data_IF_739185299845
#
_entry.id   IF_739185299845
#
_cell.length_a   1.000
_cell.length_b   1.000
_cell.length_c   1.000
_cell.angle_alpha   90.00
_cell.angle_beta   90.00
_cell.angle_gamma   90.00
#
_symmetry.space_group_name_H-M   'P 1'
#
loop_
_entity.id
_entity.type
_entity.pdbx_description
1 polymer ?
#
# COMPACT_ATOMS: atom_id res chain seq x y z
N UNK A 1 -3.55 -40.68 3.22
CA UNK A 1 -2.52 -39.38 4.16
C UNK A 1 -3.21 -38.30 3.14
N UNK A 2 -3.74 -36.92 3.23
CA UNK A 2 -4.16 -36.17 2.77
C UNK A 2 -2.73 -34.87 2.57
N UNK A 3 -2.00 -35.22 1.42
CA UNK A 3 -1.08 -33.56 1.32
C UNK A 3 -1.50 -32.76 1.23
N UNK A 4 -1.21 -31.58 2.32
CA UNK A 4 -1.94 -30.01 2.48
C UNK A 4 -1.06 -29.57 1.28
N UNK A 5 -1.40 -29.43 -0.03
CA UNK A 5 -1.07 -28.39 -1.24
C UNK A 5 -1.14 -27.10 -0.57
N UNK A 6 0.11 -26.58 0.38
CA UNK A 6 -0.14 -25.48 1.18
C UNK A 6 0.33 -24.11 -0.35
N UNK A 7 -1.22 -24.00 -0.72
CA UNK A 7 -0.18 -22.72 -1.75
C UNK A 7 0.78 -21.66 -1.65
N UNK A 8 1.52 -21.94 -2.32
CA UNK A 8 3.03 -21.17 -2.10
C UNK A 8 2.30 -19.68 -2.23
N UNK A 9 2.79 -18.82 -0.86
CA UNK A 9 2.53 -17.64 -0.49
C UNK A 9 3.61 -16.44 -1.51
N UNK A 10 3.01 -15.29 -1.91
CA UNK A 10 3.35 -14.35 -3.09
C UNK A 10 3.95 -13.70 -2.30
N UNK A 11 5.89 -13.67 -2.57
CA UNK A 11 6.31 -12.78 -1.87
C UNK A 11 6.50 -11.17 -2.53
N UNK A 12 6.16 -10.63 -1.26
CA UNK A 12 5.64 -8.71 -1.01
C UNK A 12 6.64 -8.63 -0.71
N UNK A 13 6.57 -7.35 -1.35
CA UNK A 13 7.18 -6.00 -1.15
C UNK A 13 6.35 -4.82 -0.50
N UNK A 14 6.48 -4.83 0.38
CA UNK A 14 5.78 -2.80 0.65
C UNK A 14 6.67 -1.77 1.05
N UNK A 15 6.09 -0.85 0.68
CA UNK A 15 6.56 0.74 0.42
C UNK A 15 6.11 1.26 1.12
N UNK A 16 7.08 2.65 1.86
CA UNK A 16 6.41 3.10 2.79
C UNK A 16 7.44 4.28 3.07
N UNK A 17 6.64 5.60 3.35
CA UNK A 17 7.76 6.92 3.74
C UNK A 17 6.94 7.74 4.95
N UNK A 18 6.66 7.02 5.91
CA UNK A 18 6.15 7.38 7.70
C UNK A 18 5.94 6.18 8.42
N UNK A 19 4.78 7.04 8.47
CA UNK A 19 4.50 5.93 10.01
C UNK A 19 4.41 4.35 10.25
N UNK A 20 4.36 3.90 8.68
CA UNK A 20 4.18 2.42 8.58
C UNK A 20 2.43 1.69 9.19
N UNK A 21 1.62 2.59 9.74
CA UNK A 21 0.21 2.17 9.94
C UNK A 21 -0.10 0.13 9.47
N UNK A 22 -0.14 1.10 7.68
CA UNK A 22 -0.68 0.25 6.92
C UNK A 22 0.64 -0.93 6.92
N UNK A 23 1.53 -0.70 6.83
CA UNK A 23 2.27 -1.75 6.80
C UNK A 23 2.19 -2.97 8.21
N UNK A 24 2.17 -2.26 9.61
CA UNK A 24 2.35 -3.02 10.76
C UNK A 24 0.85 -3.95 10.22
N UNK A 25 -0.26 -3.09 9.81
CA UNK A 25 -1.45 -3.60 9.45
C UNK A 25 -1.25 -5.55 8.40
N UNK A 26 -0.62 -4.67 7.43
CA UNK A 26 -0.53 -5.66 6.16
C UNK A 26 0.77 -7.16 6.62
N UNK A 27 1.62 -6.63 7.86
CA UNK A 27 2.65 -7.86 8.55
C UNK A 27 1.54 -8.74 9.56
N UNK A 28 0.80 -8.11 10.07
CA UNK A 28 0.06 -8.66 10.87
C UNK A 28 -1.06 -9.83 9.74
N UNK A 29 -1.51 -9.40 9.12
CA UNK A 29 -2.17 -9.97 7.84
C UNK A 29 -1.34 -11.39 7.14
N UNK A 30 -0.04 -10.74 7.10
CA UNK A 30 0.81 -11.99 6.10
C UNK A 30 1.10 -13.24 6.87
N UNK A 31 0.99 -13.11 8.53
CA UNK A 31 1.73 -14.01 9.49
C UNK A 31 -0.06 -14.89 9.55
N UNK A 32 -0.99 -14.98 9.32
CA UNK A 32 -2.20 -15.85 9.37
C UNK A 32 -1.98 -17.00 8.16
N UNK A 33 -2.49 -17.75 9.14
CA UNK A 33 -2.22 -19.07 7.81
C UNK A 33 -3.00 -19.21 6.57
N UNK A 34 -3.83 -19.04 6.56
CA UNK A 34 -4.69 -18.27 5.45
C UNK A 34 -4.20 -17.15 4.13
N UNK A 35 -3.19 -16.56 4.90
CA UNK A 35 -3.01 -15.47 4.33
C UNK A 35 -1.96 -16.12 2.79
N UNK A 36 -2.39 -15.11 1.61
CA UNK A 36 -1.79 -15.65 0.29
C UNK A 36 -0.52 -15.02 0.40
N UNK A 37 -0.34 -13.77 1.21
CA UNK A 37 1.40 -13.27 0.74
C UNK A 37 2.02 -13.62 2.38
N UNK A 38 3.57 -13.34 2.13
CA UNK A 38 4.58 -13.24 2.67
C UNK A 38 5.31 -12.00 2.34
N UNK A 39 5.34 -10.90 3.93
CA UNK A 39 6.38 -9.71 3.25
C UNK A 39 8.07 -10.35 3.67
N UNK A 40 8.34 -9.84 2.34
CA UNK A 40 9.97 -10.39 2.44
C UNK A 40 11.00 -9.17 2.33
N UNK A 41 10.38 -7.91 2.24
CA UNK A 41 11.15 -6.80 2.09
C UNK A 41 10.31 -5.40 2.07
N UNK A 42 11.14 -4.81 2.97
CA UNK A 42 10.31 -3.31 3.49
C UNK A 42 11.31 -2.23 2.61
N UNK A 43 10.51 -1.86 1.65
CA UNK A 43 11.33 -0.27 1.13
C UNK A 43 10.81 1.40 1.88
N UNK A 44 12.19 1.63 2.07
CA UNK A 44 11.22 3.50 2.02
C UNK A 44 12.19 4.29 1.40
N UNK A 45 11.71 5.24 0.94
CA UNK A 45 12.14 6.55 0.47
C UNK A 45 12.96 7.75 1.19
N UNK A 46 12.64 7.32 2.70
CA UNK A 46 12.94 7.87 3.49
C UNK A 46 13.84 7.16 4.94
N UNK A 47 15.02 7.31 5.32
CA UNK A 47 15.46 6.71 6.36
C UNK A 47 15.06 7.10 7.66
N UNK A 48 14.76 8.14 7.78
CA UNK A 48 13.83 8.26 8.94
C UNK A 48 12.09 8.09 9.11
N UNK A 49 11.75 7.38 8.40
CA UNK A 49 10.56 6.76 8.33
C UNK A 49 10.25 6.01 9.67
N UNK A 50 9.22 6.01 10.85
CA UNK A 50 8.83 5.10 11.78
C UNK A 50 8.71 4.12 11.59
N UNK A 51 8.20 3.78 10.71
CA UNK A 51 7.66 2.51 9.65
C UNK A 51 8.83 1.67 9.52
N UNK A 52 10.19 2.10 9.70
CA UNK A 52 11.48 0.99 9.02
C UNK A 52 11.40 -0.18 10.78
N UNK A 53 11.21 0.74 11.73
CA UNK A 53 11.06 0.28 13.07
C UNK A 53 10.61 -1.39 13.26
N UNK A 54 9.42 -1.47 12.20
CA UNK A 54 9.20 -3.12 11.82
C UNK A 54 9.73 -3.83 10.94
N UNK A 55 10.55 -3.72 10.66
CA UNK A 55 11.72 -4.39 10.26
C UNK A 55 13.01 -5.24 11.29
N UNK A 56 13.05 -4.77 12.08
CA UNK A 56 13.64 -5.33 13.41
C UNK A 56 12.78 -6.17 14.05
N UNK A 57 11.59 -5.72 14.11
CA UNK A 57 10.44 -5.92 15.48
C UNK A 57 10.15 -7.59 14.33
N UNK A 58 9.89 -7.93 13.33
CA UNK A 58 9.84 -8.55 12.61
C UNK A 58 10.56 -9.53 11.77
N UNK A 59 11.75 -8.97 12.28
CA UNK A 59 12.86 -9.78 11.26
C UNK A 59 12.80 -9.86 9.84
N UNK A 60 12.22 -9.00 8.98
CA UNK A 60 11.59 -8.72 7.42
C UNK A 60 13.43 -7.90 7.32
N UNK A 61 13.55 -7.61 6.00
CA UNK A 61 14.76 -7.43 5.37
C UNK A 61 14.28 -5.60 4.87
N UNK A 62 15.06 -4.72 5.13
CA UNK A 62 14.67 -2.97 4.83
C UNK A 62 15.58 -2.99 3.83
N UNK A 63 15.12 -1.99 2.66
CA UNK A 63 16.18 -1.34 1.92
C UNK A 63 15.98 0.34 2.05
N UNK A 64 16.66 1.08 1.43
CA UNK A 64 16.17 2.77 1.70
C UNK A 64 16.60 3.00 0.06
N UNK A 65 16.01 3.70 -0.53
CA UNK A 65 16.23 4.61 -1.76
C UNK A 65 15.57 5.85 -2.33
N UNK A 66 16.04 6.45 -2.26
CA UNK A 66 16.18 7.92 -2.87
C UNK A 66 14.80 8.61 -3.77
N UNK A 67 14.68 7.59 -4.88
CA UNK A 67 13.71 7.56 -6.11
C UNK A 67 13.90 8.83 -6.68
N UNK A 68 15.08 9.49 -6.58
CA UNK A 68 15.32 10.85 -7.05
C UNK A 68 15.11 10.24 -9.17
N UNK A 69 15.95 10.16 -9.72
CA UNK A 69 16.17 9.36 -10.90
C UNK A 69 15.81 8.00 -11.44
N UNK A 70 15.99 7.98 -12.45
CA UNK A 70 15.98 6.50 -13.20
C UNK A 70 16.62 5.32 -12.38
N UNK A 71 18.38 5.88 -12.50
CA UNK A 71 19.25 5.13 -12.01
C UNK A 71 18.73 4.99 -10.36
N UNK A 72 17.88 5.45 -9.57
CA UNK A 72 17.75 4.72 -8.41
C UNK A 72 16.40 3.89 -8.41
N UNK A 73 15.39 3.87 -9.18
CA UNK A 73 14.49 3.01 -9.47
C UNK A 73 14.85 1.69 -10.28
N UNK A 74 15.95 1.91 -10.99
CA UNK A 74 16.55 0.63 -11.81
C UNK A 74 17.15 -0.72 -10.44
N UNK A 75 18.13 0.80 -9.42
CA UNK A 75 18.58 -0.27 -8.46
C UNK A 75 17.70 -0.88 -7.82
N UNK A 76 16.17 -0.45 -7.41
CA UNK A 76 14.98 -0.82 -6.71
C UNK A 76 14.27 -2.34 -7.89
N UNK A 77 14.02 -1.94 -8.33
CA UNK A 77 13.53 -2.96 -9.84
C UNK A 77 14.89 -4.48 -9.27
N UNK A 78 16.03 -3.60 -9.50
CA UNK A 78 17.21 -5.39 -9.12
C UNK A 78 16.91 -6.06 -7.72
N UNK A 79 16.55 -5.01 -6.59
CA UNK A 79 16.29 -5.41 -5.39
C UNK A 79 15.37 -6.49 -5.41
N UNK A 80 13.93 -5.87 -5.86
CA UNK A 80 12.92 -6.80 -6.15
C UNK A 80 13.23 -7.95 -6.71
N UNK A 81 13.73 -8.11 -8.02
CA UNK A 81 14.18 -9.37 -8.36
C UNK A 81 14.93 -10.08 -7.95
N UNK A 82 15.65 -9.98 -6.95
CA UNK A 82 16.78 -10.32 -6.33
C UNK A 82 16.09 -11.05 -5.05
N UNK A 83 15.23 -10.25 -4.48
CA UNK A 83 14.00 -10.88 -3.35
C UNK A 83 12.79 -11.67 -3.92
N UNK A 84 13.01 -11.98 -5.27
CA UNK A 84 11.83 -12.66 -6.29
C UNK A 84 10.29 -12.48 -5.77
N UNK A 85 10.31 -10.93 -5.57
CA UNK A 85 8.76 -10.01 -5.35
C UNK A 85 7.96 -10.13 -6.41
N UNK A 86 6.65 -10.62 -6.18
CA UNK A 86 5.78 -10.39 -7.47
C UNK A 86 4.89 -9.70 -6.79
N UNK A 87 4.57 -8.65 -5.39
CA UNK A 87 3.81 -7.81 -5.29
C UNK A 87 4.29 -6.70 -4.57
N UNK A 88 3.87 -5.73 -4.90
CA UNK A 88 4.17 -4.15 -4.40
C UNK A 88 3.03 -3.80 -3.87
N UNK A 89 2.97 -3.42 -2.28
CA UNK A 89 2.05 -2.75 -1.74
C UNK A 89 2.24 -1.53 -1.57
N UNK A 90 2.08 -0.49 -1.63
CA UNK A 90 2.07 1.30 -1.87
C UNK A 90 1.19 1.30 0.04
N UNK A 91 1.81 1.48 0.71
CA UNK A 91 1.48 1.69 2.06
C UNK A 91 2.13 2.96 2.66
N UNK A 92 1.41 4.17 2.17
CA UNK A 92 1.78 5.26 2.71
C UNK A 92 2.95 5.59 1.99
N UNK A 93 3.20 5.64 0.96
CA UNK A 93 4.38 5.67 0.07
C UNK A 93 3.88 7.00 -0.81
N UNK A 94 4.97 8.03 -0.62
CA UNK A 94 5.18 9.59 -1.10
C UNK A 94 5.71 10.31 -2.30
N UNK A 95 5.96 8.52 -3.10
CA UNK A 95 6.59 8.96 -4.34
C UNK A 95 5.84 8.20 -5.48
N UNK A 96 5.75 9.18 -6.79
CA UNK A 96 5.02 8.61 -7.41
C UNK A 96 6.55 7.57 -8.72
N UNK A 97 5.63 6.37 -9.17
CA UNK A 97 6.50 5.47 -9.39
C UNK A 97 6.20 5.79 -10.80
N UNK A 98 7.69 5.76 -11.49
CA UNK A 98 7.86 6.21 -13.08
C UNK A 98 6.82 5.27 -14.27
N UNK A 99 6.40 5.44 -15.07
CA UNK A 99 6.29 4.64 -16.46
C UNK A 99 7.32 3.43 -16.63
N UNK A 100 8.48 3.99 -17.02
CA UNK A 100 9.17 3.19 -16.95
C UNK A 100 9.70 1.89 -15.41
N UNK A 101 9.59 2.37 -14.50
CA UNK A 101 9.37 1.40 -13.39
C UNK A 101 8.31 0.23 -13.14
N UNK A 102 7.43 0.66 -13.57
CA UNK A 102 5.88 0.22 -13.87
C UNK A 102 5.77 -0.87 -14.41
N UNK A 103 6.59 -0.90 -15.94
CA UNK A 103 6.25 -1.35 -16.99
C UNK A 103 7.58 -2.41 -16.95
N UNK A 104 8.92 -2.18 -16.22
CA UNK A 104 9.72 -2.85 -16.07
C UNK A 104 9.59 -4.09 -14.45
N UNK A 105 8.40 -3.96 -13.67
CA UNK A 105 8.01 -4.45 -12.78
C UNK A 105 7.11 -5.90 -13.11
N UNK A 106 7.68 -6.78 -12.69
CA UNK A 106 6.94 -8.00 -13.51
C UNK A 106 5.99 -8.49 -12.96
N UNK A 107 5.04 -7.71 -11.94
CA UNK A 107 4.01 -8.57 -10.96
C UNK A 107 3.19 -7.25 -10.75
N UNK A 108 2.15 -7.45 -9.68
CA UNK A 108 1.21 -6.65 -9.32
C UNK A 108 1.62 -5.32 -8.73
N UNK A 109 1.17 -4.11 -8.74
CA UNK A 109 1.44 -3.11 -7.92
C UNK A 109 -0.22 -2.48 -7.45
N UNK A 110 -0.14 -2.79 -6.22
CA UNK A 110 -1.68 -1.94 -5.42
C UNK A 110 -1.34 -0.36 -4.54
N UNK A 111 -2.22 0.46 -4.44
CA UNK A 111 -1.74 1.49 -3.70
C UNK A 111 -3.21 1.75 -2.44
N UNK A 112 -2.96 1.74 -1.66
CA UNK A 112 -3.85 2.62 -1.06
C UNK A 112 -4.10 3.90 -0.64
N UNK A 113 -4.98 4.25 -1.04
CA UNK A 113 -5.63 5.93 -1.12
C UNK A 113 -6.50 6.42 -0.49
N UNK A 114 -6.50 7.36 0.48
CA UNK A 114 -7.50 7.65 1.22
C UNK A 114 -9.01 8.57 1.20
N UNK A 115 -9.10 8.16 -0.28
CA UNK A 115 -10.49 9.04 -0.54
C UNK A 115 -11.74 7.60 -1.46
N UNK A 116 -12.29 8.50 -1.50
CA UNK A 116 -13.35 7.44 -2.87
C UNK A 116 -12.75 7.93 -4.36
N UNK A 117 -12.03 7.32 -4.44
CA UNK A 117 -11.71 7.19 -6.22
C UNK A 117 -12.83 7.26 -7.15
N UNK A 118 -12.97 7.92 -8.03
CA UNK A 118 -11.65 9.20 -8.63
C UNK A 118 -11.68 10.52 -8.20
N UNK A 119 -12.82 10.50 -6.64
CA UNK A 119 -12.55 11.89 -5.96
C UNK A 119 -11.19 12.21 -5.44
N UNK A 120 -10.57 13.13 -5.02
CA UNK A 120 -9.54 13.36 -4.46
C UNK A 120 -8.19 13.12 -4.64
N UNK A 121 -7.76 12.53 -6.31
CA UNK A 121 -5.99 11.71 -6.09
C UNK A 121 -5.68 12.89 -5.64
N UNK A 122 -4.59 12.37 -5.82
CA UNK A 122 -3.00 12.97 -4.32
C UNK A 122 -3.37 13.45 -2.87
N UNK A 123 -2.89 14.79 -2.50
CA UNK A 123 -2.41 14.63 -1.35
C UNK A 123 -4.08 15.67 -0.82
N UNK A 124 -3.98 15.61 0.66
CA UNK A 124 -4.74 16.60 1.18
C UNK A 124 -6.63 16.11 0.99
N UNK A 125 -6.61 14.97 0.76
CA UNK A 125 -7.86 14.38 0.55
C UNK A 125 -8.78 14.27 1.82
N UNK A 126 -8.90 14.74 3.03
CA UNK A 126 -9.55 14.43 4.06
C UNK A 126 -9.91 16.01 4.29
N UNK A 127 -8.76 17.02 4.08
CA UNK A 127 -9.58 18.25 4.21
C UNK A 127 -9.91 18.79 2.49
N UNK A 128 -10.19 18.50 2.00
CA UNK A 128 -10.46 18.26 0.51
C UNK A 128 -11.76 18.21 0.39
N UNK A 129 -12.06 16.87 0.82
CA UNK A 129 -13.34 16.41 1.05
C UNK A 129 -14.46 16.84 2.65
N UNK A 130 -14.23 18.07 3.51
CA UNK A 130 -14.77 18.09 4.56
C UNK A 130 -14.77 20.02 3.85
N UNK A 131 -14.32 20.38 3.32
CA UNK A 131 -14.02 22.08 2.46
C UNK A 131 -15.45 21.68 1.43
N UNK A 132 -15.33 20.52 0.84
CA UNK A 132 -16.41 20.40 -0.06
C UNK A 132 -17.71 19.53 0.46
N UNK A 133 -18.17 19.74 1.69
CA UNK A 133 -19.10 19.44 2.40
C UNK A 133 -19.28 17.74 1.63
N UNK A 134 -18.92 17.20 1.35
CA UNK A 134 -19.10 15.94 1.33
C UNK A 134 -19.62 15.11 2.33
N UNK A 135 -20.70 14.26 2.15
CA UNK A 135 -21.61 13.24 3.02
C UNK A 135 -20.96 12.24 3.24
N UNK A 136 -19.81 11.54 2.36
CA UNK A 136 -19.03 10.43 2.91
C UNK A 136 -17.19 10.66 2.09
N UNK A 137 -16.12 10.40 3.05
CA UNK A 137 -15.23 10.00 2.34
C UNK A 137 -14.70 8.98 2.71
N UNK A 138 -13.87 8.45 2.56
CA UNK A 138 -13.22 6.86 2.60
C UNK A 138 -11.92 6.78 2.06
N UNK A 139 -11.67 5.37 1.40
CA UNK A 139 -10.39 4.82 0.75
C UNK A 139 -10.75 3.93 -0.09
N UNK A 140 -9.64 3.65 -1.35
CA UNK A 140 -9.53 2.57 -2.16
C UNK A 140 -8.19 1.98 -2.03
N UNK A 141 -8.11 1.26 -2.63
CA UNK A 141 -7.46 0.39 -3.04
C UNK A 141 -7.46 -0.03 -4.13
N UNK A 142 -6.66 -0.10 -5.17
CA UNK A 142 -6.43 0.19 -6.68
C UNK A 142 -4.77 -0.27 -7.06
N UNK A 143 -5.22 -1.05 -8.53
CA UNK A 143 -3.72 -1.22 -8.80
C UNK A 143 -3.29 -0.06 -9.74
N UNK A 144 -1.98 0.11 -9.64
CA UNK A 144 -1.39 1.09 -10.19
C UNK A 144 -0.62 0.87 -11.26
N UNK A 145 -1.49 2.48 -12.22
CA UNK A 145 -1.10 2.42 -13.16
C UNK A 145 0.09 3.84 -13.50
N UNK A 146 0.49 4.56 -14.38
CA UNK A 146 1.65 5.92 -15.14
C UNK A 146 0.29 6.90 -14.58
N UNK A 147 -1.07 6.96 -14.28
CA UNK A 147 -1.38 7.92 -14.20
C UNK A 147 -1.61 8.12 -12.41
N UNK A 148 -1.69 9.19 -11.87
CA UNK A 148 -2.19 9.23 -10.29
C UNK A 148 -3.32 8.96 -10.22
N UNK A 149 -3.31 7.98 -9.36
CA UNK A 149 -4.51 7.50 -8.55
C UNK A 149 -5.79 7.30 -9.33
N UNK A 150 -5.11 6.59 -10.75
CA UNK A 150 -6.00 5.91 -11.43
C UNK A 150 -6.37 4.98 -12.15
N UNK A 151 -5.45 3.74 -11.78
CA UNK A 151 -5.30 2.82 -11.88
C UNK A 151 -7.07 1.95 -11.95
N UNK A 152 -7.10 0.65 -12.10
CA UNK A 152 -8.16 -0.51 -11.80
C UNK A 152 -8.56 -0.23 -10.51
N UNK A 153 -10.06 -0.03 -10.04
CA UNK A 153 -10.19 0.32 -8.31
C UNK A 153 -10.29 -1.61 -8.00
N UNK A 154 -9.89 -2.09 -7.35
CA UNK A 154 -9.99 -3.35 -7.00
C UNK A 154 -11.32 -3.35 -5.25
N UNK A 155 -11.31 -2.17 -4.68
CA UNK A 155 -12.00 -2.35 -3.56
C UNK A 155 -12.31 -1.21 -2.59
N UNK A 156 -13.23 -0.46 -2.22
CA UNK A 156 -13.70 0.72 -1.35
C UNK A 156 -14.09 0.62 -0.08
N UNK A 157 -14.20 0.99 0.81
CA UNK A 157 -14.54 1.20 1.75
C UNK A 157 -15.29 3.17 2.42
N UNK A 158 -16.50 3.36 2.29
CA UNK A 158 -17.63 4.72 2.31
C UNK A 158 -17.25 5.41 4.18
N UNK A 159 -16.85 6.11 4.45
CA UNK A 159 -16.77 6.58 6.18
C UNK A 159 -17.28 8.02 5.89
N UNK A 160 -18.45 7.90 6.74
CA UNK A 160 -19.36 9.15 7.01
C UNK A 160 -18.99 10.66 7.60
N UNK A 161 -19.40 11.28 7.15
CA UNK A 161 -18.21 12.71 7.42
C UNK A 161 -19.43 13.01 8.69
N UNK A 162 -18.65 13.37 9.64
CA UNK A 162 -19.73 13.74 11.13
C UNK A 162 -19.85 15.60 10.55
N UNK A 163 -20.61 16.18 11.61
CA UNK A 163 -20.40 17.36 11.15
C UNK A 163 -19.64 18.47 12.28
N UNK A 164 -18.96 17.74 12.72
CA UNK A 164 -17.52 18.33 13.50
C UNK A 164 -16.32 17.53 13.43
N UNK A 165 -16.38 16.95 12.41
CA UNK A 165 -14.99 16.01 12.13
C UNK A 165 -14.13 17.12 11.65
N UNK A 166 -12.87 17.03 12.07
CA UNK A 166 -11.75 17.65 11.42
C UNK A 166 -10.99 16.97 10.53
N UNK A 167 -10.07 17.31 9.33
CA UNK A 167 -9.17 16.61 8.89
C UNK A 167 -8.67 15.18 9.56
N UNK A 168 -8.01 15.50 10.60
CA UNK A 168 -7.19 14.44 11.68
C UNK A 168 -8.53 13.58 12.39
N UNK A 169 -9.72 14.18 13.19
CA UNK A 169 -10.58 13.14 13.02
C UNK A 169 -10.89 12.04 11.89
N UNK A 170 -11.48 12.39 10.63
CA UNK A 170 -11.15 11.71 9.66
C UNK A 170 -10.69 10.81 9.52
N UNK A 171 -9.47 11.58 9.35
CA UNK A 171 -7.98 10.41 8.85
C UNK A 171 -7.92 9.27 9.83
N UNK A 172 -8.14 9.90 11.26
CA UNK A 172 -8.14 8.14 11.87
C UNK A 172 -9.17 7.00 11.88
N UNK A 173 -10.41 7.65 11.43
CA UNK A 173 -11.56 6.67 10.99
C UNK A 173 -11.14 5.93 9.70
N UNK A 174 -10.98 6.69 8.91
CA UNK A 174 -10.77 6.10 7.37
C UNK A 174 -9.34 5.26 7.47
N UNK A 175 -8.31 5.60 8.49
CA UNK A 175 -7.32 4.32 8.61
C UNK A 175 -7.47 3.48 9.08
N UNK A 176 -8.62 2.88 10.16
CA UNK A 176 -9.01 2.09 10.67
C UNK A 176 -9.76 0.95 9.49
N UNK A 177 -10.48 1.59 8.55
CA UNK A 177 -10.82 1.28 7.53
C UNK A 177 -10.05 0.53 6.07
N UNK A 178 -9.34 1.70 6.42
CA UNK A 178 -7.63 0.76 5.41
C UNK A 178 -7.38 -0.11 5.58
N UNK A 179 -6.68 -0.46 6.84
CA UNK A 179 -6.42 -1.93 8.23
C UNK A 179 -7.05 -2.89 7.75
N UNK A 180 -8.56 -2.63 7.04
CA UNK A 180 -9.49 -4.05 7.09
C UNK A 180 -9.59 -3.86 5.73
N UNK A 181 -9.21 -3.18 5.35
CA UNK A 181 -9.63 -3.04 2.94
C UNK A 181 -8.44 -3.42 2.48
N UNK A 182 -7.34 -3.10 3.20
CA UNK A 182 -6.20 -3.83 2.29
C UNK A 182 -5.87 -5.13 2.23
N UNK A 183 -5.80 -5.96 3.32
CA UNK A 183 -5.51 -7.10 3.27
C UNK A 183 -6.96 -7.94 2.15
N UNK A 184 -7.96 -7.52 2.38
CA UNK A 184 -9.53 -7.83 1.95
C UNK A 184 -8.88 -7.68 -0.12
N UNK A 185 -9.01 -6.25 -0.52
CA UNK A 185 -8.12 -6.19 -1.49
C UNK A 185 -6.94 -6.76 -1.97
N UNK A 186 -5.71 -7.13 -1.42
CA UNK A 186 -5.04 -8.35 -1.94
C UNK A 186 -5.46 -9.95 -2.21
N UNK A 187 -6.25 -10.17 -1.20
CA UNK A 187 -6.65 -12.03 -1.44
C UNK A 187 -7.98 -11.56 -2.65
N UNK A 188 -8.39 -10.48 -3.35
CA UNK A 188 -9.16 -10.45 -4.14
C UNK A 188 -8.10 -9.97 -5.53
N UNK A 189 -7.28 -9.18 -5.14
CA UNK A 189 -6.23 -8.62 -6.71
C UNK A 189 -5.53 -10.16 -7.09
N UNK A 190 -5.23 -11.09 -6.45
CA UNK A 190 -4.79 -12.32 -6.39
C UNK A 190 -5.26 -13.09 -6.79
N UNK A 191 -6.84 -13.23 -6.87
CA UNK A 191 -7.88 -14.00 -7.43
C UNK A 191 -8.05 -13.60 -9.08
N UNK A 192 -7.94 -12.64 -9.03
CA UNK A 192 -7.90 -11.73 -10.49
C UNK A 192 -6.11 -11.69 -11.18
#
# INVERSE_FOLDING_TARGET
>A
MAQSTGSKKVKTAIFISATGSNLKSLIKFSKHKKSPIIINLIISNNSKAKGLRYSKIYKIKKKIFDFKNSLSEKKVINELKNNDIHLICLAGFMKILSKSFINNFKGKILNIHPSLLPKYKGLNTHERAIKNKDKYSGCTVHFVNSRLDSGKIINQKKVRIKKLDTPKNLAKRILIQEHKLYPAAIIKALSL
#
